data_IF_558704454017
#
_entry.id   IF_558704454017
#
_cell.length_a   1.000
_cell.length_b   1.000
_cell.length_c   1.000
_cell.angle_alpha   90.00
_cell.angle_beta   90.00
_cell.angle_gamma   90.00
#
_symmetry.space_group_name_H-M   'P 1'
#
loop_
_entity.id
_entity.type
_entity.pdbx_description
1 polymer ?
#
# COMPACT_ATOMS: atom_id res chain seq x y z
N UNK A 1 -10.60 -5.59 -21.91
CA UNK A 1 -10.94 -4.25 -21.52
C UNK A 1 -10.47 -4.28 -20.02
N UNK A 2 -10.73 -5.35 -19.10
CA UNK A 2 -11.00 -5.58 -17.45
C UNK A 2 -9.09 -4.62 -16.98
N UNK A 3 -8.41 -5.56 -17.31
CA UNK A 3 -6.91 -5.14 -17.64
C UNK A 3 -6.22 -4.23 -18.22
N UNK A 4 -6.70 -3.44 -18.98
CA UNK A 4 -6.75 -1.99 -19.22
C UNK A 4 -7.32 -1.07 -18.34
N UNK A 5 -8.32 -1.13 -17.66
CA UNK A 5 -8.78 -0.37 -16.48
C UNK A 5 -7.64 -0.53 -15.52
N UNK A 6 -7.76 -1.75 -14.88
CA UNK A 6 -6.79 -2.10 -14.02
C UNK A 6 -5.27 -1.47 -14.22
N UNK A 7 -4.82 -0.95 -15.21
CA UNK A 7 -3.32 -0.97 -16.00
C UNK A 7 -3.69 1.11 -15.72
N UNK A 8 -4.82 1.35 -16.42
CA UNK A 8 -4.68 2.88 -16.37
C UNK A 8 -5.08 3.75 -15.02
N UNK A 9 -6.16 2.55 -14.24
CA UNK A 9 -6.02 3.46 -12.44
C UNK A 9 -4.77 2.60 -11.81
N UNK A 10 -4.08 2.11 -11.97
CA UNK A 10 -2.99 1.68 -11.30
C UNK A 10 -1.59 2.60 -11.27
N UNK A 11 -1.87 3.30 -12.92
CA UNK A 11 -1.10 4.30 -13.18
C UNK A 11 -1.53 5.77 -12.79
N UNK A 12 -2.74 5.74 -12.66
CA UNK A 12 -3.07 7.35 -12.20
C UNK A 12 -3.19 7.11 -10.69
N UNK A 13 -3.06 6.16 -9.92
CA UNK A 13 -3.17 6.22 -8.77
C UNK A 13 -1.22 6.30 -8.12
N UNK A 14 -0.90 5.96 -9.29
CA UNK A 14 0.81 6.13 -8.79
C UNK A 14 1.13 7.78 -8.61
N UNK A 15 0.49 8.49 -9.67
CA UNK A 15 1.04 9.71 -9.65
C UNK A 15 0.57 10.31 -8.36
N UNK A 16 -0.01 10.36 -7.56
CA UNK A 16 0.00 10.59 -6.17
C UNK A 16 1.08 10.40 -5.20
N UNK A 17 1.69 11.67 -4.79
CA UNK A 17 2.90 11.68 -4.01
C UNK A 17 3.28 11.37 -2.96
N UNK A 18 2.07 10.67 -2.32
CA UNK A 18 1.66 9.45 -0.89
C UNK A 18 2.23 8.17 -1.73
N UNK A 19 2.04 8.03 -3.11
CA UNK A 19 2.09 6.95 -3.32
C UNK A 19 3.30 6.22 -3.29
N UNK A 20 4.01 4.77 -2.67
CA UNK A 20 4.79 4.83 -2.38
C UNK A 20 5.60 3.05 -3.66
N UNK A 21 4.32 2.79 -3.85
CA UNK A 21 4.24 1.31 -4.83
C UNK A 21 2.82 1.07 -5.00
N UNK A 22 2.20 0.58 -5.92
CA UNK A 22 0.65 0.02 -6.94
C UNK A 22 0.97 -1.26 -6.90
N UNK A 23 0.30 -1.89 -6.04
CA UNK A 23 0.43 -3.55 -6.53
C UNK A 23 -0.78 -3.80 -7.02
N UNK A 24 -1.18 -4.82 -8.10
CA UNK A 24 -2.25 -5.40 -8.67
C UNK A 24 -1.55 -6.68 -9.40
N UNK A 25 -2.89 -7.46 -10.03
CA UNK A 25 -2.64 -8.51 -10.92
C UNK A 25 -1.53 -8.56 -12.07
N UNK A 26 -1.59 -7.38 -12.10
CA UNK A 26 -0.85 -6.78 -13.55
C UNK A 26 0.69 -6.82 -13.55
N UNK A 27 1.58 -6.65 -12.04
CA UNK A 27 3.04 -6.54 -11.27
C UNK A 27 2.98 -7.23 -10.41
N UNK A 28 2.39 -7.96 -10.14
CA UNK A 28 2.89 -9.21 -9.17
C UNK A 28 3.70 -10.93 -9.73
N UNK A 29 4.63 -11.30 -8.93
CA UNK A 29 5.22 -12.35 -10.00
C UNK A 29 4.33 -13.61 -9.85
N UNK A 30 4.17 -14.40 -11.25
CA UNK A 30 3.93 -15.27 -12.04
C UNK A 30 4.80 -16.06 -11.66
N UNK A 31 5.18 -17.42 -11.09
CA UNK A 31 6.22 -18.17 -11.10
C UNK A 31 5.89 -19.22 -11.82
N UNK A 32 5.02 -20.32 -11.96
CA UNK A 32 4.44 -21.02 -12.74
C UNK A 32 3.63 -20.91 -14.13
N UNK A 33 3.68 -19.25 -14.80
CA UNK A 33 2.93 -18.86 -15.88
C UNK A 33 3.79 -18.87 -16.89
N UNK A 34 5.13 -19.28 -16.22
CA UNK A 34 6.24 -18.69 -18.27
C UNK A 34 6.65 -19.78 -18.55
N UNK A 35 6.71 -19.60 -20.07
CA UNK A 35 7.30 -20.09 -21.29
C UNK A 35 8.34 -20.57 -21.22
N UNK A 36 8.96 -21.69 -20.92
CA UNK A 36 10.56 -21.72 -20.82
C UNK A 36 11.65 -22.09 -19.57
N UNK A 37 10.25 -22.60 -18.22
CA UNK A 37 10.78 -22.75 -16.90
C UNK A 37 11.69 -22.02 -16.17
N UNK A 38 12.37 -22.41 -15.36
CA UNK A 38 13.11 -22.23 -14.08
C UNK A 38 14.10 -21.28 -14.40
N UNK A 39 14.84 -21.23 -15.94
CA UNK A 39 15.83 -20.61 -16.40
C UNK A 39 15.04 -19.17 -16.80
N UNK A 40 14.51 -19.30 -17.57
CA UNK A 40 13.40 -18.16 -17.80
C UNK A 40 12.86 -16.76 -16.91
N UNK A 41 13.18 -18.02 -15.30
CA UNK A 41 12.73 -16.86 -13.83
C UNK A 41 14.18 -16.28 -13.44
N UNK A 42 15.50 -16.23 -13.66
CA UNK A 42 16.67 -16.25 -13.31
C UNK A 42 17.06 -15.01 -14.11
N UNK A 43 16.46 -14.39 -15.10
CA UNK A 43 16.88 -12.93 -15.83
C UNK A 43 15.22 -11.97 -15.96
N UNK A 44 14.35 -12.28 -15.77
CA UNK A 44 13.24 -11.45 -15.23
C UNK A 44 12.20 -11.87 -14.43
N UNK A 45 11.26 -11.40 -13.65
CA UNK A 45 10.33 -12.05 -12.70
C UNK A 45 9.06 -12.00 -13.68
N UNK A 46 8.44 -12.68 -14.39
CA UNK A 46 7.75 -12.49 -14.99
C UNK A 46 6.04 -12.37 -14.59
N UNK A 47 5.55 -10.99 -15.34
CA UNK A 47 4.44 -10.61 -14.51
C UNK A 47 3.17 -10.39 -15.10
N UNK A 48 1.96 -10.34 -15.38
CA UNK A 48 0.55 -10.64 -16.54
C UNK A 48 0.85 -9.81 -16.99
N UNK A 49 1.56 -8.35 -17.08
CA UNK A 49 1.95 -7.15 -18.09
C UNK A 49 2.88 -8.15 -19.22
N UNK A 50 3.51 -8.96 -19.12
CA UNK A 50 4.40 -9.49 -19.85
C UNK A 50 3.97 -10.00 -21.25
N UNK A 51 4.32 -9.69 -22.53
CA UNK A 51 3.94 -10.36 -23.64
C UNK A 51 3.88 -11.98 -24.29
N UNK A 52 4.79 -12.31 -23.59
CA UNK A 52 4.53 -13.67 -23.49
C UNK A 52 4.07 -14.81 -22.45
N UNK A 53 3.50 -14.46 -21.40
CA UNK A 53 2.69 -14.74 -20.95
C UNK A 53 1.38 -15.90 -21.14
N UNK A 54 1.31 -16.84 -20.46
CA UNK A 54 -0.06 -17.89 -20.96
C UNK A 54 -0.70 -17.50 -20.05
N UNK A 55 -1.94 -16.28 -20.38
CA UNK A 55 -2.97 -16.23 -19.45
C UNK A 55 -3.79 -17.13 -19.06
N UNK A 56 -3.88 -18.62 -19.23
CA UNK A 56 -4.52 -19.48 -19.04
C UNK A 56 -4.11 -20.13 -17.69
N UNK A 57 -2.60 -20.37 -18.04
CA UNK A 57 -1.54 -20.89 -16.67
C UNK A 57 -2.03 -19.53 -15.33
N UNK A 58 -1.58 -18.24 -15.73
CA UNK A 58 -1.32 -17.02 -15.15
C UNK A 58 -3.15 -16.97 -14.34
N UNK A 59 -4.05 -17.35 -14.82
CA UNK A 59 -5.32 -17.75 -14.21
C UNK A 59 -5.45 -18.93 -13.34
N UNK A 60 -4.91 -19.65 -13.69
CA UNK A 60 -4.57 -21.32 -12.50
C UNK A 60 -4.39 -21.16 -12.01
N UNK A 61 -2.35 -19.83 -11.81
CA UNK A 61 -1.69 -19.48 -10.45
C UNK A 61 -2.71 -18.92 -9.50
N UNK A 62 -3.36 -17.54 -9.87
CA UNK A 62 -4.04 -16.99 -9.38
C UNK A 62 -5.34 -17.84 -8.37
N UNK A 63 -5.92 -18.33 -9.19
CA UNK A 63 -6.67 -19.10 -8.30
C UNK A 63 -6.11 -20.13 -7.15
N UNK A 64 -5.40 -21.02 -7.30
CA UNK A 64 -4.69 -21.62 -7.03
C UNK A 64 -3.79 -21.35 -5.49
N UNK A 65 -3.15 -20.01 -6.02
CA UNK A 65 -1.95 -19.42 -4.94
C UNK A 65 -2.89 -18.88 -3.60
N UNK A 66 -1.95 -19.21 -2.76
CA UNK A 66 -2.31 -18.76 -1.08
C UNK A 66 -1.93 -17.73 -1.06
N UNK A 67 -1.05 -16.84 -1.53
CA UNK A 67 -1.05 -15.40 -1.63
C UNK A 67 -1.98 -14.90 -2.29
N UNK A 68 -2.68 -15.05 -3.87
CA UNK A 68 -3.17 -14.52 -4.35
C UNK A 68 -4.76 -14.52 -4.32
N UNK A 69 -4.89 -15.70 -3.82
CA UNK A 69 -6.25 -16.00 -4.16
C UNK A 69 -6.96 -15.86 -2.39
N UNK A 70 -8.20 -14.92 -2.89
CA UNK A 70 -8.50 -14.44 -1.78
C UNK A 70 -8.44 -12.91 -1.23
N UNK A 71 -6.65 -12.50 -1.54
CA UNK A 71 -6.19 -11.29 -1.03
C UNK A 71 -5.99 -10.22 -2.12
N UNK A 72 -5.90 -10.77 -3.10
CA UNK A 72 -5.56 -9.38 -4.55
C UNK A 72 -6.49 -10.39 -5.42
N UNK A 73 -6.99 -11.13 -6.07
CA UNK A 73 -8.38 -11.84 -6.57
C UNK A 73 -9.44 -12.85 -5.85
N UNK A 74 -10.66 -12.50 -6.10
CA UNK A 74 -11.46 -13.50 -5.37
C UNK A 74 -11.08 -14.76 -6.08
N UNK A 75 -11.88 -15.71 -5.65
CA UNK A 75 -11.66 -17.46 -5.76
C UNK A 75 -12.27 -17.32 -7.20
N UNK A 76 -13.58 -16.97 -7.67
CA UNK A 76 -13.76 -16.70 -8.86
C UNK A 76 -13.36 -15.85 -9.83
N UNK A 77 -12.26 -15.24 -9.37
CA UNK A 77 -11.69 -15.01 -10.34
C UNK A 77 -12.38 -13.46 -10.72
N UNK A 78 -13.31 -13.05 -10.41
CA UNK A 78 -14.35 -11.56 -10.44
C UNK A 78 -13.64 -10.61 -10.02
N UNK A 79 -13.65 -10.30 -8.82
CA UNK A 79 -12.83 -8.82 -8.45
C UNK A 79 -11.72 -9.12 -7.89
N UNK A 80 -10.82 -8.11 -8.03
CA UNK A 80 -9.71 -7.69 -7.80
C UNK A 80 -9.11 -6.95 -7.05
N UNK A 81 -8.21 -6.56 -6.30
CA UNK A 81 -7.67 -5.46 -5.28
C UNK A 81 -6.57 -5.31 -6.37
N UNK A 82 -6.24 -3.36 -6.03
CA UNK A 82 -5.63 -2.60 -6.33
C UNK A 82 -4.89 -2.01 -4.54
N UNK A 83 -3.58 -2.79 -4.48
CA UNK A 83 -3.32 -2.08 -3.28
C UNK A 83 -2.67 -1.04 -2.97
N UNK A 84 -2.20 -0.27 -2.26
CA UNK A 84 -1.54 0.85 -2.58
C UNK A 84 -0.33 0.98 -1.25
N UNK A 85 0.87 1.25 -1.07
CA UNK A 85 1.85 1.39 -0.70
C UNK A 85 1.58 2.86 -0.35
N UNK A 86 2.11 3.29 1.34
CA UNK A 86 2.03 4.86 1.58
C UNK A 86 3.23 5.10 1.52
N UNK A 87 3.87 6.16 1.22
CA UNK A 87 5.48 6.78 1.51
C UNK A 87 5.19 6.48 3.33
N UNK A 88 5.93 6.30 4.13
CA UNK A 88 6.37 6.32 5.52
C UNK A 88 6.97 7.57 5.79
N UNK A 89 6.39 8.29 6.82
CA UNK A 89 6.88 9.85 7.16
C UNK A 89 8.01 9.42 8.32
N UNK A 90 9.27 9.27 7.71
CA UNK A 90 9.96 9.38 8.57
C UNK A 90 10.75 9.79 10.06
N UNK A 91 9.79 11.60 9.98
CA UNK A 91 9.69 12.55 10.96
C UNK A 91 9.01 12.17 12.40
N UNK A 92 7.52 11.34 11.55
CA UNK A 92 6.85 11.40 12.74
C UNK A 92 6.89 10.25 13.26
N UNK A 93 7.79 9.29 12.40
CA UNK A 93 8.21 7.73 12.96
C UNK A 93 9.43 8.17 14.19
N UNK A 94 9.94 9.19 13.74
CA UNK A 94 11.24 9.14 14.60
C UNK A 94 11.08 9.83 16.15
N UNK A 95 9.96 11.14 15.86
CA UNK A 95 8.93 11.29 17.40
C UNK A 95 8.48 10.26 17.96
N UNK A 96 7.48 9.70 16.82
CA UNK A 96 6.87 8.61 17.67
C UNK A 96 7.84 7.80 18.93
N UNK A 97 9.26 6.88 18.09
CA UNK A 97 10.10 5.99 18.67
C UNK A 97 10.70 7.22 19.76
N UNK A 98 11.12 8.14 19.75
CA UNK A 98 11.46 8.88 20.95
C UNK A 98 10.37 9.34 22.17
N UNK A 99 9.40 10.03 21.76
CA UNK A 99 7.90 9.82 22.30
C UNK A 99 8.00 8.47 23.44
N UNK A 100 7.67 7.29 22.55
CA UNK A 100 7.51 5.88 23.56
C UNK A 100 8.75 5.80 24.44
N UNK A 101 10.14 5.71 23.78
CA UNK A 101 11.10 6.18 24.61
C UNK A 101 11.13 6.26 25.96
N UNK A 102 10.80 7.98 25.67
CA UNK A 102 10.66 8.64 26.95
C UNK A 102 9.22 8.05 27.82
N UNK A 103 8.35 8.13 27.14
CA UNK A 103 7.16 7.02 27.90
C UNK A 103 7.65 5.76 28.64
N UNK A 104 8.47 4.72 28.29
CA UNK A 104 8.68 3.92 29.21
C UNK A 104 9.74 4.48 30.21
N UNK A 105 10.23 4.91 30.15
CA UNK A 105 11.44 5.42 30.89
C UNK A 105 10.36 6.32 32.25
N UNK A 106 9.49 6.97 31.98
CA UNK A 106 8.80 7.77 32.90
C UNK A 106 8.32 6.30 33.51
N UNK A 107 7.16 5.75 33.16
CA UNK A 107 6.34 4.48 34.06
C UNK A 107 7.57 3.41 34.17
N UNK A 108 8.97 3.46 34.29
CA UNK A 108 9.86 2.50 34.98
C UNK A 108 10.54 3.10 36.22
N UNK A 109 9.97 4.75 36.09
CA UNK A 109 10.56 4.90 37.09
C UNK A 109 12.18 6.07 36.96
N UNK A 110 12.50 5.28 35.64
CA UNK A 110 13.99 5.64 35.48
C UNK A 110 14.41 6.98 35.02
N UNK A 111 13.01 7.64 34.12
CA UNK A 111 13.67 9.10 33.68
C UNK A 111 14.11 10.47 34.53
N UNK A 112 15.18 10.86 33.95
CA UNK A 112 16.07 11.98 34.74
C UNK A 112 15.31 13.56 34.42
N UNK A 113 15.49 13.95 35.55
CA UNK A 113 14.55 15.65 35.24
C UNK A 113 14.80 16.08 34.14
N UNK A 114 15.93 16.08 33.51
CA UNK A 114 15.93 16.77 32.31
C UNK A 114 15.49 16.12 30.93
N UNK A 115 15.55 15.06 30.56
CA UNK A 115 14.80 13.65 29.96
C UNK A 115 13.02 13.87 30.21
N UNK A 116 12.38 14.31 31.33
CA UNK A 116 10.86 15.17 31.55
C UNK A 116 10.89 16.14 31.24
N UNK A 117 11.65 17.45 31.18
CA UNK A 117 11.51 18.25 30.24
C UNK A 117 11.09 18.09 28.83
N UNK A 118 12.01 17.74 28.41
CA UNK A 118 11.95 16.93 26.68
C UNK A 118 11.30 16.41 26.46
N UNK A 119 10.53 15.29 27.18
CA UNK A 119 9.16 14.58 27.05
C UNK A 119 7.91 15.20 26.73
N UNK A 120 7.66 16.24 27.81
CA UNK A 120 6.54 17.54 27.82
C UNK A 120 6.81 18.16 26.53
N UNK A 121 8.02 18.96 26.57
CA UNK A 121 8.29 19.39 25.03
C UNK A 121 7.95 18.82 23.68
N UNK A 122 8.33 17.57 24.37
CA UNK A 122 8.15 16.80 23.02
C UNK A 122 6.77 16.02 22.04
N UNK A 123 6.15 15.57 23.23
CA UNK A 123 4.64 15.21 23.36
C UNK A 123 3.60 16.65 22.31
N UNK A 124 4.45 17.88 22.91
CA UNK A 124 3.30 19.13 21.96
C UNK A 124 3.92 18.73 20.70
N UNK A 125 5.48 18.65 19.83
CA UNK A 125 5.55 18.92 18.70
C UNK A 125 4.82 17.88 18.10
N UNK A 126 5.64 16.24 18.69
CA UNK A 126 4.61 15.17 17.95
C UNK A 126 2.98 15.42 17.81
N UNK A 127 2.10 16.00 19.08
CA UNK A 127 0.76 16.45 18.99
C UNK A 127 0.72 17.20 17.69
N UNK A 128 1.05 18.45 17.30
CA UNK A 128 1.50 19.26 16.05
C UNK A 128 1.62 19.05 15.05
N UNK A 129 2.34 17.81 14.96
CA UNK A 129 3.12 16.93 13.51
C UNK A 129 1.86 16.47 13.28
N UNK A 130 1.39 15.42 14.42
CA UNK A 130 0.72 14.30 13.65
C UNK A 130 -1.04 15.38 13.15
N UNK A 131 -0.86 16.48 13.88
CA UNK A 131 -2.31 16.84 13.54
C UNK A 131 -2.19 17.85 11.84
N UNK A 132 -1.15 18.13 11.92
CA UNK A 132 -0.80 18.68 10.47
C UNK A 132 -0.66 17.48 9.30
N UNK A 133 -0.39 16.30 9.70
CA UNK A 133 0.02 15.18 8.85
C UNK A 133 -0.95 14.83 8.53
N UNK A 134 -1.96 14.60 9.49
CA UNK A 134 -3.34 14.28 9.27
C UNK A 134 -4.69 14.93 8.46
N UNK A 135 -4.67 16.42 8.14
CA UNK A 135 -4.72 17.32 7.39
C UNK A 135 -3.94 17.31 6.12
N UNK A 136 -2.79 17.07 6.18
CA UNK A 136 -2.29 16.16 4.65
C UNK A 136 -2.89 14.58 3.86
N UNK A 137 -2.98 14.15 4.74
CA UNK A 137 -3.49 12.11 4.58
C UNK A 137 -5.45 12.76 4.14
N UNK A 138 -6.17 13.43 4.52
CA UNK A 138 -7.32 13.66 4.51
C UNK A 138 -6.80 14.30 2.70
N UNK A 139 -6.29 15.33 2.41
CA UNK A 139 -6.49 15.78 1.62
C UNK A 139 -5.84 14.88 0.23
N UNK A 140 -4.69 14.28 0.66
CA UNK A 140 -4.23 13.37 -0.14
C UNK A 140 -5.43 11.95 -0.77
N UNK A 141 -6.44 11.68 0.79
CA UNK A 141 -7.49 10.65 0.56
C UNK A 141 -8.24 11.20 -0.88
N UNK A 142 -8.36 12.37 -0.61
CA UNK A 142 -9.72 12.92 -1.37
C UNK A 142 -9.50 12.84 -2.82
N UNK A 143 -7.93 12.99 -2.66
CA UNK A 143 -7.30 12.96 -4.62
C UNK A 143 -7.47 11.84 -5.20
N UNK A 144 -6.65 10.40 -4.10
CA UNK A 144 -7.36 9.09 -4.53
C UNK A 144 -8.77 8.59 -5.04
N UNK A 145 -10.02 9.20 -3.88
CA UNK A 145 -10.97 9.33 -4.27
C UNK A 145 -11.14 9.89 -5.67
N UNK A 146 -10.74 11.01 -6.34
CA UNK A 146 -11.48 11.68 -7.25
C UNK A 146 -10.67 11.23 -8.16
N UNK A 147 -9.34 10.77 -8.21
CA UNK A 147 -8.75 9.75 -8.96
C UNK A 147 -9.88 7.96 -9.12
N UNK A 148 -10.25 7.57 -8.65
CA UNK A 148 -11.15 5.76 -8.53
C UNK A 148 -12.69 6.70 -8.99
N UNK A 149 -13.03 7.91 -8.89
CA UNK A 149 -14.53 8.29 -9.68
C UNK A 149 -14.00 8.31 -10.96
N UNK A 150 -13.24 9.03 -11.16
CA UNK A 150 -12.77 9.16 -13.50
C UNK A 150 -13.09 7.57 -14.01
N UNK A 151 -13.28 6.96 -12.87
CA UNK A 151 -13.00 4.99 -13.61
C UNK A 151 -14.38 4.12 -13.07
N UNK A 152 -15.11 4.95 -12.43
CA UNK A 152 -16.84 4.52 -11.97
C UNK A 152 -17.78 4.30 -12.82
N UNK A 153 -17.40 4.78 -14.16
CA UNK A 153 -18.60 4.77 -14.78
C UNK A 153 -18.82 2.91 -15.50
N UNK A 154 -18.26 2.20 -15.77
CA UNK A 154 -18.40 0.69 -15.76
C UNK A 154 -18.08 -0.33 -14.87
N UNK A 155 -17.90 -0.06 -14.04
CA UNK A 155 -17.09 -1.66 -12.72
C UNK A 155 -17.60 -1.01 -11.68
N UNK A 156 -17.98 -1.61 -10.58
CA UNK A 156 -18.34 -1.36 -8.83
C UNK A 156 -16.31 -1.05 -8.28
N UNK A 157 -16.50 -0.02 -8.26
CA UNK A 157 -14.89 -0.04 -7.42
C UNK A 157 -15.22 0.53 -5.70
N UNK A 158 -14.36 -0.21 -4.60
CA UNK A 158 -14.81 0.01 -3.13
C UNK A 158 -13.36 0.48 -2.83
N UNK A 159 -13.59 1.48 -2.40
CA UNK A 159 -11.82 1.64 -1.19
C UNK A 159 -12.34 1.93 0.07
N UNK A 160 -10.87 0.81 0.92
CA UNK A 160 -11.39 0.15 1.42
C UNK A 160 -9.66 0.58 2.59
N UNK A 161 -9.39 0.12 3.71
CA UNK A 161 -8.10 0.46 4.29
C UNK A 161 -8.10 0.89 5.65
N UNK A 162 -6.91 1.24 6.39
CA UNK A 162 -6.80 1.54 7.42
C UNK A 162 -7.35 2.73 7.98
N UNK A 163 -6.48 3.79 6.87
CA UNK A 163 -6.57 5.25 7.04
C UNK A 163 -7.95 5.66 6.39
N UNK A 164 -9.32 4.77 6.09
CA UNK A 164 -10.56 5.47 5.88
C UNK A 164 -10.96 5.29 7.53
N UNK A 165 -10.76 4.66 8.36
CA UNK A 165 -11.25 4.60 10.05
C UNK A 165 -10.92 5.92 10.95
N UNK A 166 -10.04 7.12 10.04
CA UNK A 166 -9.88 7.94 11.08
C UNK A 166 -10.90 9.18 11.19
#
# INVERSE_FOLDING_TARGET
KNLELIKNLSDELAKNDMVSSVISILNVPLLNSVKGGVTGILEHTPTLSDKDINISKAKLEFAKSPIYSGNLISKDLKTTAIALNLKQDEKFNELLNERNLLSQKESNGTITQAEKLKFQALVGEFKAYRDELRKSDHKNLEAIKAAIAKFNANDELFLGGANMIA
#
